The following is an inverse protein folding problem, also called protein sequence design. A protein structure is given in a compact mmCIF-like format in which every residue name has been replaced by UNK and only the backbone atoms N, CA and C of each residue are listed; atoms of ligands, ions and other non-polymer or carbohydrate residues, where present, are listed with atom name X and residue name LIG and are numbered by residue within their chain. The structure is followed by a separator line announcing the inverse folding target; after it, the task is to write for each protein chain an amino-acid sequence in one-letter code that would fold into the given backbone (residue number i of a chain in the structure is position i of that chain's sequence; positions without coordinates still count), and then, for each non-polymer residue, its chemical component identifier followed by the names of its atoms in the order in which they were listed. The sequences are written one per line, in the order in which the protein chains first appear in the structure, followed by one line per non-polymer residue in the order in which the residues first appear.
data_IF_113467286069
#
_entry.id   IF_113467286069
#
_cell.length_a   1.000
_cell.length_b   1.000
_cell.length_c   1.000
_cell.angle_alpha   90.00
_cell.angle_beta   90.00
_cell.angle_gamma   90.00
#
_symmetry.space_group_name_H-M   'P 1'
#
loop_
_entity.id
_entity.type
_entity.pdbx_description
1 polymer ?
#
# COMPACT_ATOMS: atom_id res chain seq x y z
N UNK A 1 11.63 29.28 -22.86
CA UNK A 1 12.83 27.85 -23.10
C UNK A 1 11.61 26.86 -23.65
N UNK A 2 12.27 26.44 -24.79
CA UNK A 2 11.53 25.44 -24.84
C UNK A 2 11.48 24.07 -24.18
N UNK A 3 10.95 23.28 -23.65
CA UNK A 3 10.79 22.25 -22.32
C UNK A 3 12.19 20.88 -22.72
N UNK A 4 12.29 21.45 -24.07
CA UNK A 4 14.11 20.28 -24.93
C UNK A 4 14.87 20.92 -24.49
N UNK A 5 15.36 22.23 -23.78
CA UNK A 5 16.06 23.16 -23.84
C UNK A 5 17.34 22.42 -22.50
N UNK A 6 15.85 22.05 -21.29
CA UNK A 6 15.86 21.61 -19.96
C UNK A 6 17.34 20.84 -19.79
N UNK A 7 18.20 21.13 -19.04
CA UNK A 7 19.54 20.48 -18.80
C UNK A 7 19.31 19.03 -18.39
N UNK A 8 17.67 18.42 -17.69
CA UNK A 8 17.27 17.54 -17.75
C UNK A 8 17.13 16.62 -18.78
N UNK A 9 17.32 16.76 -19.99
CA UNK A 9 17.18 15.71 -21.58
C UNK A 9 18.56 16.10 -21.62
N UNK A 10 19.42 16.60 -21.75
CA UNK A 10 20.97 16.45 -21.92
C UNK A 10 21.30 15.20 -20.91
N UNK A 11 21.09 14.92 -19.70
CA UNK A 11 20.93 13.60 -18.78
C UNK A 11 22.78 13.97 -18.30
N UNK A 12 23.29 14.74 -17.53
CA UNK A 12 24.38 15.14 -17.58
C UNK A 12 25.20 14.31 -16.39
N UNK A 13 23.79 13.91 -15.55
CA UNK A 13 24.05 12.78 -14.44
C UNK A 13 24.86 11.36 -14.82
N UNK A 14 24.68 10.73 -16.32
CA UNK A 14 25.22 9.61 -17.00
C UNK A 14 26.75 9.81 -17.27
N UNK A 15 27.37 11.11 -17.01
CA UNK A 15 28.77 10.76 -16.81
C UNK A 15 29.86 10.29 -15.68
N UNK A 16 28.68 10.38 -14.70
CA UNK A 16 28.64 9.64 -13.38
C UNK A 16 28.41 8.28 -13.54
N UNK A 17 27.92 7.58 -14.29
CA UNK A 17 27.67 6.60 -14.61
C UNK A 17 29.00 5.27 -14.08
N UNK A 18 28.78 4.50 -13.36
CA UNK A 18 30.18 3.01 -13.40
C UNK A 18 29.41 2.58 -14.82
N UNK A 19 30.99 1.60 -15.17
CA UNK A 19 31.23 1.13 -16.22
C UNK A 19 29.90 -0.38 -16.33
N UNK A 20 29.03 -0.57 -17.48
CA UNK A 20 28.41 -1.50 -17.29
C UNK A 20 26.76 -0.82 -16.87
N UNK A 21 27.03 0.33 -15.93
CA UNK A 21 24.96 0.85 -16.03
C UNK A 21 25.09 1.27 -16.98
N UNK A 22 24.05 1.01 -17.18
CA UNK A 22 22.88 1.37 -18.34
C UNK A 22 21.97 2.68 -18.58
N UNK A 23 21.91 3.70 -19.11
CA UNK A 23 21.41 5.01 -19.09
C UNK A 23 19.87 5.10 -19.23
N UNK A 24 19.30 3.65 -19.43
CA UNK A 24 17.70 3.65 -19.33
C UNK A 24 17.71 1.88 -19.24
N UNK A 25 16.57 1.76 -18.71
CA UNK A 25 16.25 0.85 -18.40
C UNK A 25 14.74 0.53 -19.11
N UNK A 26 15.03 -0.86 -19.67
CA UNK A 26 13.68 -0.55 -20.70
C UNK A 26 12.34 -1.42 -19.52
N UNK A 27 11.54 -1.05 -19.14
CA UNK A 27 10.72 -1.47 -17.99
C UNK A 27 9.09 -2.11 -18.83
N UNK A 28 8.69 -3.15 -18.25
CA UNK A 28 8.02 -3.97 -19.38
C UNK A 28 6.47 -3.41 -18.16
N UNK A 29 5.48 -2.99 -19.41
CA UNK A 29 4.06 -2.27 -19.25
C UNK A 29 3.56 -3.23 -18.53
N UNK A 30 3.38 -3.57 -17.41
CA UNK A 30 3.16 -4.36 -16.26
C UNK A 30 2.05 -3.90 -15.15
N UNK A 31 1.24 -4.33 -14.50
CA UNK A 31 0.28 -3.44 -13.35
C UNK A 31 1.21 -4.20 -12.16
N UNK A 32 1.35 -3.32 -10.93
CA UNK A 32 2.06 -4.33 -10.19
C UNK A 32 1.51 -5.43 -9.11
N UNK A 33 -0.08 -5.85 -9.41
CA UNK A 33 -0.75 -6.93 -8.85
C UNK A 33 -0.48 -7.94 -9.23
N UNK A 34 -0.57 -8.05 -10.89
CA UNK A 34 0.30 -9.25 -12.02
C UNK A 34 1.87 -9.46 -11.33
N UNK A 35 2.60 -8.68 -10.80
CA UNK A 35 4.07 -9.20 -10.86
C UNK A 35 3.64 -9.98 -9.38
N UNK A 36 2.72 -9.63 -8.81
CA UNK A 36 2.50 -10.48 -7.64
C UNK A 36 1.98 -11.98 -8.02
N UNK A 37 1.26 -11.79 -9.07
CA UNK A 37 0.65 -12.93 -9.68
C UNK A 37 1.61 -13.71 -10.21
N UNK A 38 2.75 -13.60 -10.90
CA UNK A 38 3.30 -13.85 -11.82
C UNK A 38 4.29 -14.74 -10.53
N UNK A 39 4.98 -13.85 -9.65
CA UNK A 39 5.80 -14.35 -8.75
C UNK A 39 5.41 -15.25 -7.88
N UNK A 40 3.84 -15.35 -7.26
CA UNK A 40 3.44 -15.92 -6.09
C UNK A 40 3.07 -18.02 -7.31
N UNK A 41 2.68 -17.98 -9.05
CA UNK A 41 3.11 -18.67 -9.60
C UNK A 41 4.25 -18.99 -9.79
N UNK A 42 5.38 -18.60 -9.53
CA UNK A 42 6.68 -18.95 -9.90
C UNK A 42 7.37 -19.84 -8.58
N UNK A 43 6.94 -18.42 -7.09
CA UNK A 43 7.48 -19.61 -5.98
C UNK A 43 6.70 -19.10 -5.18
N UNK A 44 5.30 -19.99 -4.95
CA UNK A 44 4.62 -19.92 -4.07
C UNK A 44 4.81 -20.27 -2.53
N UNK A 45 5.80 -21.07 -2.40
CA UNK A 45 6.13 -21.52 -1.17
C UNK A 45 7.30 -20.78 -0.68
N UNK A 46 8.13 -19.49 -1.43
CA UNK A 46 8.58 -18.92 -0.64
C UNK A 46 8.33 -17.69 0.07
N UNK A 47 8.70 -17.38 1.28
CA UNK A 47 8.53 -16.19 2.26
C UNK A 47 8.54 -15.51 1.35
N UNK A 48 7.49 -14.45 1.32
CA UNK A 48 7.01 -12.75 0.54
C UNK A 48 7.81 -11.46 1.50
N UNK A 49 6.42 -11.83 3.23
CA UNK A 49 6.96 -11.26 4.04
C UNK A 49 7.23 -11.54 5.27
N UNK A 50 7.86 -10.69 6.11
CA UNK A 50 8.09 -11.21 7.64
C UNK A 50 8.12 -10.47 8.11
N UNK A 51 7.42 -10.42 9.38
CA UNK A 51 7.53 -9.45 10.69
C UNK A 51 7.50 -10.03 11.96
N UNK A 52 8.40 -9.72 12.56
CA UNK A 52 8.16 -9.93 14.03
C UNK A 52 8.94 -11.23 13.96
N UNK A 53 9.24 -12.26 13.25
CA UNK A 53 9.12 -13.42 13.11
C UNK A 53 8.22 -14.20 12.67
N UNK A 54 7.11 -13.47 12.61
CA UNK A 54 6.02 -14.15 11.46
C UNK A 54 5.86 -14.41 10.14
N UNK A 55 5.82 -15.30 9.37
CA UNK A 55 6.40 -15.34 7.78
C UNK A 55 4.88 -15.55 6.90
N UNK A 56 4.94 -15.21 5.69
CA UNK A 56 3.62 -15.13 4.96
C UNK A 56 4.34 -15.44 3.67
N UNK A 57 4.10 -16.59 2.74
CA UNK A 57 4.28 -16.79 1.72
C UNK A 57 3.94 -15.92 0.73
N UNK A 58 4.41 -16.53 -0.72
CA UNK A 58 3.71 -15.88 -1.53
C UNK A 58 2.32 -16.09 -2.03
N UNK A 59 2.14 -17.24 -1.66
CA UNK A 59 0.65 -18.14 -2.07
C UNK A 59 -0.56 -17.73 -0.96
N UNK A 60 0.08 -17.43 0.21
CA UNK A 60 -0.83 -16.68 1.10
C UNK A 60 -0.90 -15.64 0.88
N UNK A 61 0.09 -14.31 0.67
CA UNK A 61 0.15 -12.92 0.18
C UNK A 61 -1.20 -12.69 -0.49
N UNK A 62 -0.84 -13.36 -1.47
CA UNK A 62 -1.90 -13.42 -2.94
C UNK A 62 -3.30 -13.64 -2.44
N UNK A 63 -3.22 -14.94 -1.74
CA UNK A 63 -4.88 -15.09 -1.37
C UNK A 63 -5.52 -14.18 -0.56
N UNK A 64 -4.55 -13.98 0.51
CA UNK A 64 -4.74 -12.30 1.16
C UNK A 64 -5.52 -11.19 0.72
N UNK A 65 -4.70 -10.73 -0.19
CA UNK A 65 -4.30 -9.91 -1.59
C UNK A 65 -6.06 -9.81 -2.43
N UNK A 66 -6.24 -10.99 -2.76
CA UNK A 66 -7.51 -11.27 -3.27
C UNK A 66 -8.77 -10.84 -2.41
N UNK A 67 -8.49 -11.45 -1.44
CA UNK A 67 -9.52 -11.72 -0.63
C UNK A 67 -9.91 -10.32 0.13
N UNK A 68 -9.18 -9.37 0.48
CA UNK A 68 -8.95 -7.98 0.94
C UNK A 68 -9.65 -7.29 -0.33
N UNK A 69 -9.24 -7.06 -1.79
CA UNK A 69 -9.53 -6.96 -2.95
C UNK A 69 -10.95 -7.26 -3.22
N UNK A 70 -11.81 -7.79 -3.10
CA UNK A 70 -13.38 -8.19 -2.92
C UNK A 70 -13.83 -7.56 -1.99
N UNK A 71 -13.42 -7.76 -0.65
CA UNK A 71 -14.03 -6.84 0.18
C UNK A 71 -14.08 -5.26 -0.15
N UNK A 72 -13.00 -4.78 -0.76
CA UNK A 72 -13.26 -3.13 -0.97
C UNK A 72 -13.93 -3.36 -1.97
N UNK A 73 -14.29 -4.16 -2.98
CA UNK A 73 -15.39 -4.42 -3.88
C UNK A 73 -16.72 -3.99 -3.54
N UNK A 74 -16.96 -4.91 -2.37
CA UNK A 74 -18.15 -5.08 -1.35
C UNK A 74 -18.41 -3.72 -0.80
N UNK A 75 -17.11 -3.07 -0.62
CA UNK A 75 -17.53 -1.55 -0.02
C UNK A 75 -18.05 -0.59 -0.60
N UNK A 76 -17.76 -0.97 -2.12
CA UNK A 76 -17.97 0.03 -3.21
C UNK A 76 -16.94 0.72 -3.56
N UNK A 77 -15.89 0.24 -3.31
CA UNK A 77 -14.40 1.16 -3.68
C UNK A 77 -14.69 0.48 -5.40
N UNK A 78 -14.28 1.81 -6.10
CA UNK A 78 -14.70 1.52 -7.79
C UNK A 78 -13.24 1.87 -8.15
N UNK A 79 -12.80 1.36 -9.44
CA UNK A 79 -11.60 2.09 -10.37
C UNK A 79 -11.23 3.63 -10.47
N UNK A 80 -9.93 4.14 -9.88
CA UNK A 80 -9.63 5.39 -9.60
C UNK A 80 -9.92 5.46 -8.37
N UNK A 81 -10.72 5.38 -7.33
CA UNK A 81 -11.24 6.05 -6.19
C UNK A 81 -10.30 5.50 -5.23
N UNK A 82 -9.97 6.28 -4.32
CA UNK A 82 -9.06 6.25 -3.31
C UNK A 82 -9.65 5.50 -1.89
N UNK A 83 -8.38 4.91 -1.22
CA UNK A 83 -8.11 3.88 -0.15
C UNK A 83 -6.79 4.69 0.69
N UNK A 84 -7.66 5.02 1.80
CA UNK A 84 -6.39 5.83 2.89
C UNK A 84 -5.67 4.61 3.71
N UNK A 85 -4.51 4.31 3.96
CA UNK A 85 -3.68 3.51 4.51
C UNK A 85 -2.86 4.22 5.69
N UNK A 86 -3.19 3.82 6.80
CA UNK A 86 -3.04 4.27 7.72
C UNK A 86 -2.14 3.40 8.88
N UNK A 87 -1.48 2.70 8.31
CA UNK A 87 -0.44 2.04 8.99
C UNK A 87 1.09 2.15 9.02
N UNK A 88 2.10 1.25 10.22
CA UNK A 88 3.18 1.20 10.12
C UNK A 88 3.44 0.15 8.75
N UNK A 89 5.08 0.11 8.78
CA UNK A 89 5.30 -1.02 8.15
C UNK A 89 5.45 -2.50 8.29
N UNK A 90 3.85 -3.13 7.92
CA UNK A 90 3.74 -4.41 8.48
C UNK A 90 2.85 -5.07 7.60
N UNK A 91 2.86 -6.02 7.51
CA UNK A 91 1.88 -6.99 7.06
C UNK A 91 0.79 -6.52 6.54
N UNK A 92 -0.25 -6.39 6.88
CA UNK A 92 -1.61 -5.64 6.58
C UNK A 92 -1.51 -4.08 5.76
N UNK A 93 -0.48 -3.58 6.01
CA UNK A 93 -0.17 -2.11 5.36
C UNK A 93 -0.01 -2.75 3.99
N UNK A 94 0.84 -4.40 3.70
CA UNK A 94 1.23 -4.54 2.19
C UNK A 94 -0.01 -5.24 1.32
N UNK A 95 -0.55 -5.69 2.35
CA UNK A 95 -2.17 -6.35 2.09
C UNK A 95 -2.80 -5.52 1.02
N UNK A 96 -2.96 -4.44 2.39
CA UNK A 96 -3.88 -3.49 1.89
C UNK A 96 -3.61 -2.43 -0.04
N UNK A 97 -1.98 -2.65 0.40
CA UNK A 97 -2.06 -1.78 -0.75
C UNK A 97 -2.05 -2.47 -1.89
N UNK A 98 -1.50 -3.94 -2.04
CA UNK A 98 -1.62 -4.76 -3.09
C UNK A 98 -2.97 -5.06 -3.64
N UNK A 99 -3.91 -5.21 -2.56
CA UNK A 99 -5.77 -5.08 -2.89
C UNK A 99 -6.11 -3.87 -3.43
N UNK A 100 -5.70 -2.78 -2.75
CA UNK A 100 -6.20 -1.60 -3.76
C UNK A 100 -6.06 -1.67 -5.26
N UNK A 101 -4.91 -1.59 -5.54
CA UNK A 101 -3.81 -1.72 -6.60
C UNK A 101 -4.82 -3.08 -7.56
N UNK A 102 -4.90 -3.85 -6.63
CA UNK A 102 -6.08 -4.99 -7.72
C UNK A 102 -7.08 -4.69 -8.33
N UNK A 103 -7.79 -4.32 -7.25
CA UNK A 103 -9.22 -3.50 -8.09
C UNK A 103 -8.88 -2.01 -8.63
N UNK A 104 -7.71 -1.38 -9.17
CA UNK A 104 -7.35 -0.52 -9.99
C UNK A 104 -7.71 0.91 -9.19
N UNK A 105 -7.94 0.91 -8.07
CA UNK A 105 -8.26 2.03 -7.15
C UNK A 105 -6.65 2.54 -6.56
N UNK A 106 -6.83 3.70 -6.11
CA UNK A 106 -5.69 4.64 -5.54
C UNK A 106 -5.24 4.43 -3.90
N UNK A 107 -4.59 3.66 -3.93
CA UNK A 107 -3.19 3.91 -2.34
C UNK A 107 -3.29 5.10 -2.36
N UNK A 108 -3.36 5.77 -0.94
CA UNK A 108 -2.97 7.09 -0.04
C UNK A 108 -2.61 6.37 1.15
N UNK A 109 -0.82 6.43 1.22
CA UNK A 109 -0.33 6.20 2.33
C UNK A 109 -0.03 7.62 3.17
N UNK A 110 -0.48 7.23 4.69
CA UNK A 110 -0.41 8.01 5.98
C UNK A 110 0.54 7.45 6.57
N UNK A 111 1.44 8.75 7.23
CA UNK A 111 2.18 8.32 8.23
C UNK A 111 1.56 8.06 9.73
N UNK A 112 1.35 6.67 10.08
CA UNK A 112 0.54 6.90 11.83
C UNK A 112 1.09 8.03 12.68
N UNK A 113 1.96 8.87 12.64
CA UNK A 113 2.40 9.63 13.84
C UNK A 113 1.87 11.06 12.88
N UNK A 114 1.28 11.60 12.12
CA UNK A 114 0.73 12.49 11.77
C UNK A 114 -0.62 13.34 12.41
N UNK A 115 -0.79 14.43 12.60
CA UNK A 115 -1.89 14.94 13.52
C UNK A 115 -3.03 15.28 13.08
N UNK A 116 -3.94 15.03 13.44
CA UNK A 116 -5.67 14.90 13.28
C UNK A 116 -5.93 15.93 12.01
N UNK A 117 -5.10 17.22 11.99
CA UNK A 117 -5.21 18.13 10.91
C UNK A 117 -4.47 17.60 9.73
N UNK A 118 -3.15 17.00 9.68
CA UNK A 118 -2.80 16.61 8.47
C UNK A 118 -3.34 15.45 8.04
N UNK A 119 -3.88 14.39 9.18
CA UNK A 119 -5.05 13.13 8.65
C UNK A 119 -6.05 13.95 7.85
N UNK A 120 -6.98 15.03 8.63
CA UNK A 120 -8.13 15.33 8.09
C UNK A 120 -7.97 16.37 6.55
N UNK A 121 -6.54 16.66 6.64
CA UNK A 121 -6.41 17.20 5.05
C UNK A 121 -6.01 16.46 4.29
N UNK A 122 -5.10 15.11 4.83
CA UNK A 122 -5.11 14.38 3.33
C UNK A 122 -6.29 12.85 2.90
N UNK A 123 -6.87 12.83 4.22
CA UNK A 123 -8.57 12.27 3.87
C UNK A 123 -9.58 12.90 2.88
N UNK A 124 -9.66 14.22 2.95
CA UNK A 124 -10.22 15.09 2.07
C UNK A 124 -9.64 15.53 0.80
N UNK A 125 -8.48 15.51 0.76
CA UNK A 125 -7.89 15.99 -0.68
C UNK A 125 -7.69 14.71 -1.35
N UNK A 126 -7.30 14.07 -0.87
CA UNK A 126 -7.39 12.43 -1.74
C UNK A 126 -8.83 11.79 -1.90
N UNK A 127 -10.16 12.23 -1.58
CA UNK A 127 -11.23 12.08 -1.50
C UNK A 127 -11.32 10.68 -0.64
N UNK A 128 -10.66 10.17 0.20
CA UNK A 128 -10.77 8.57 0.61
C UNK A 128 -11.38 8.58 1.15
N UNK A 129 -12.80 7.09 0.73
CA UNK A 129 -14.27 6.88 1.32
C UNK A 129 -13.53 5.76 2.06
N UNK A 130 -12.79 5.11 2.37
CA UNK A 130 -12.86 3.66 3.05
C UNK A 130 -10.81 4.01 3.63
N UNK A 131 -10.71 4.25 4.67
CA UNK A 131 -9.51 3.85 5.75
C UNK A 131 -9.14 2.32 5.96
N UNK A 132 -8.03 1.97 6.10
CA UNK A 132 -7.32 1.00 6.78
C UNK A 132 -6.47 1.62 7.38
N UNK A 133 -6.77 0.98 8.93
CA UNK A 133 -5.72 1.46 9.96
C UNK A 133 -5.67 0.66 11.32
N UNK A 134 -4.76 0.79 12.02
CA UNK A 134 -4.56 -0.23 13.57
C UNK A 134 -5.78 0.29 14.56
N UNK A 135 -6.38 -1.06 15.29
CA UNK A 135 -7.30 -1.02 15.85
C UNK A 135 -6.56 0.12 17.54
N UNK A 136 -5.68 -0.22 17.78
CA UNK A 136 -4.77 1.11 18.73
C UNK A 136 -5.39 2.50 18.50
N UNK A 137 -5.29 3.08 16.78
CA UNK A 137 -5.88 4.27 16.33
C UNK A 137 -7.48 4.23 16.35
N UNK A 138 -8.57 3.33 16.77
CA UNK A 138 -9.78 3.01 16.69
C UNK A 138 -10.72 4.62 17.36
N UNK A 139 -10.68 4.75 18.60
CA UNK A 139 -11.55 6.14 19.49
C UNK A 139 -10.55 7.17 18.30
N UNK A 140 -9.53 7.72 18.13
CA UNK A 140 -8.97 8.42 17.29
C UNK A 140 -9.73 8.84 15.91
N UNK A 141 -9.86 7.69 15.24
CA UNK A 141 -11.03 7.27 13.67
C UNK A 141 -11.76 8.08 14.07
N UNK A 142 -12.50 7.13 15.18
CA UNK A 142 -14.38 7.60 15.15
C UNK A 142 -14.60 8.95 15.29
N UNK A 143 -13.29 9.87 16.17
CA UNK A 143 -13.63 11.55 16.38
C UNK A 143 -12.99 11.93 14.95
N UNK A 144 -11.91 11.37 14.53
CA UNK A 144 -11.47 12.24 13.01
C UNK A 144 -12.65 12.15 11.90
N UNK A 145 -13.26 10.93 11.77
CA UNK A 145 -14.18 10.54 10.94
C UNK A 145 -15.28 11.25 10.17
N UNK A 146 -16.00 12.44 11.44
CA UNK A 146 -17.24 13.48 11.49
C UNK A 146 -16.69 14.64 10.11
N UNK A 147 -15.22 14.85 10.79
CA UNK A 147 -14.70 15.69 9.52
C UNK A 147 -13.83 15.49 8.41
N UNK A 148 -14.18 14.03 7.76
CA UNK A 148 -13.43 13.79 6.70
C UNK A 148 -14.40 13.03 5.44
N UNK A 149 -14.47 12.42 4.31
CA UNK A 149 -15.00 12.10 3.30
C UNK A 149 -14.94 9.89 3.86
N UNK A 150 -14.09 9.77 4.84
CA UNK A 150 -13.92 8.58 4.99
C UNK A 150 -15.70 8.05 5.52
N UNK A 151 -16.27 7.25 5.23
CA UNK A 151 -17.38 6.22 5.44
C UNK A 151 -17.06 4.87 5.91
N UNK A 152 -15.99 4.32 5.72
CA UNK A 152 -15.65 3.19 6.33
C UNK A 152 -14.50 2.83 6.81
N UNK A 153 -14.20 2.47 8.22
CA UNK A 153 -13.03 2.04 8.59
C UNK A 153 -12.66 0.47 8.83
N UNK A 154 -11.51 0.05 8.02
CA UNK A 154 -10.59 -1.20 8.56
C UNK A 154 -10.11 -1.45 9.07
N UNK A 155 -9.83 -1.99 10.48
CA UNK A 155 -9.26 -1.99 11.38
C UNK A 155 -8.08 -3.83 11.81
N UNK A 156 -7.64 -3.65 11.84
CA UNK A 156 -6.33 -4.56 11.78
C UNK A 156 -5.44 -4.36 13.21
N UNK A 157 -4.96 -5.62 13.72
CA UNK A 157 -4.46 -5.63 14.83
C UNK A 157 -2.99 -5.95 14.29
N UNK A 158 -2.04 -5.21 15.50
CA UNK A 158 -0.29 -6.25 15.05
C UNK A 158 -0.39 -7.33 15.65
N UNK A 159 -1.22 -7.94 16.68
CA UNK A 159 -1.39 -9.59 17.40
C UNK A 159 -1.52 -10.15 16.11
N UNK A 160 -2.34 -9.95 15.54
CA UNK A 160 -2.83 -11.21 14.01
C UNK A 160 -1.85 -11.04 13.25
N UNK A 161 -0.53 -10.80 13.50
CA UNK A 161 0.80 -11.62 12.90
C UNK A 161 1.83 -11.27 14.06
N UNK A 162 1.73 -12.17 14.60
CA UNK A 162 2.70 -12.14 15.52
C UNK A 162 3.05 -13.44 15.83
N UNK A 163 3.98 -14.18 16.12
CA UNK A 163 4.16 -15.31 16.27
C UNK A 163 3.68 -15.77 17.64
N UNK A 164 3.05 -17.01 18.25
CA UNK A 164 2.64 -17.89 19.31
C UNK A 164 4.16 -17.42 20.33
N UNK A 165 3.96 -17.24 21.34
CA UNK A 165 2.59 -16.54 22.32
C UNK A 165 2.47 -14.98 22.04
N UNK A 166 3.72 -14.13 21.48
CA UNK A 166 3.01 -12.93 21.45
C UNK A 166 1.97 -12.21 20.78
N UNK A 167 1.22 -13.03 19.86
CA UNK A 167 0.01 -12.99 19.48
C UNK A 167 -1.09 -13.18 20.55
N UNK A 168 -0.65 -13.05 21.36
CA UNK A 168 -1.88 -12.97 22.72
C UNK A 168 -1.37 -11.72 23.73
N UNK A 169 -0.52 -10.84 22.94
CA UNK A 169 -0.40 -9.49 23.47
C UNK A 169 -1.49 -8.46 23.02
#
# INVERSE_FOLDING_TARGET
MAYEDSIYFKKPWLKSYEPGVPAAIDYEEIAMPDILDRTAAKWPDKAALIFQGYSVTYRQMKDMVDRFAACLTDFGVKQGEAVAILLPNMIPQVIAYYATLRIGAVTVLNNPLYSDRELEHQFNDSGSKVLVTLDLLGNRMIDLRPRTKVKQIVYTSIGDYLPFPKSLL
#
